data_IF_123263632488
#
_entry.id   IF_123263632488
#
_cell.length_a   1.000
_cell.length_b   1.000
_cell.length_c   1.000
_cell.angle_alpha   90.00
_cell.angle_beta   90.00
_cell.angle_gamma   90.00
#
_symmetry.space_group_name_H-M   'P 1'
#
loop_
_entity.id
_entity.type
_entity.pdbx_description
1 polymer ?
#
# COMPACT_ATOMS: atom_id res chain seq x y z
N UNK A 1 2.53 5.05 21.78
CA UNK A 1 3.64 5.73 21.77
C UNK A 1 4.46 5.98 21.08
N UNK A 2 5.54 7.08 20.51
CA UNK A 2 6.49 7.05 19.48
C UNK A 2 7.90 7.26 20.21
N UNK A 3 8.81 7.15 19.53
CA UNK A 3 10.45 7.40 19.84
C UNK A 3 11.21 6.02 20.15
N UNK A 4 12.14 6.20 20.41
CA UNK A 4 13.22 5.38 20.49
C UNK A 4 12.99 4.30 21.45
N UNK A 5 13.60 3.00 21.67
CA UNK A 5 12.81 2.04 22.47
C UNK A 5 13.06 2.68 24.09
N UNK A 6 14.17 3.03 23.74
CA UNK A 6 14.67 3.97 24.98
C UNK A 6 13.81 4.70 25.99
N UNK A 7 13.13 5.50 24.88
CA UNK A 7 11.96 6.62 25.20
C UNK A 7 10.76 6.14 25.55
N UNK A 8 10.53 5.20 24.52
CA UNK A 8 9.16 4.25 25.29
C UNK A 8 9.13 3.69 26.62
N UNK A 9 10.58 2.95 27.18
CA UNK A 9 10.58 2.57 28.52
C UNK A 9 10.76 3.27 29.45
N UNK A 10 11.64 4.45 28.97
CA UNK A 10 11.08 5.60 30.27
C UNK A 10 9.46 6.01 30.82
N UNK A 11 8.85 6.13 29.46
CA UNK A 11 7.80 7.06 29.68
C UNK A 11 7.36 5.99 30.62
N UNK A 12 6.93 4.63 29.80
CA UNK A 12 5.94 3.72 30.48
C UNK A 12 6.75 3.11 32.16
N UNK A 13 7.81 3.56 32.58
CA UNK A 13 8.48 3.44 33.46
C UNK A 13 7.85 4.23 35.23
N UNK A 14 7.42 5.48 34.18
CA UNK A 14 7.39 6.88 34.64
C UNK A 14 5.33 6.43 34.80
N UNK A 15 4.53 5.83 34.30
CA UNK A 15 3.04 6.15 34.52
C UNK A 15 3.04 4.24 35.09
N UNK A 16 3.83 3.34 35.10
CA UNK A 16 3.06 2.17 35.97
C UNK A 16 3.85 1.81 36.72
N UNK A 17 3.52 1.15 37.10
CA UNK A 17 3.94 0.41 38.65
C UNK A 17 5.01 -0.67 38.34
N UNK A 18 5.98 -0.88 39.06
CA UNK A 18 6.89 -1.92 38.33
C UNK A 18 5.80 -3.65 38.37
N UNK A 19 5.20 -3.87 38.83
CA UNK A 19 4.79 -4.69 39.54
C UNK A 19 3.24 -5.30 38.58
N UNK A 20 3.12 -4.39 37.77
CA UNK A 20 2.13 -4.76 36.89
C UNK A 20 2.42 -5.67 35.30
N UNK A 21 2.32 -6.08 34.72
CA UNK A 21 2.24 -7.09 33.50
C UNK A 21 2.04 -5.86 32.25
N UNK A 22 3.01 -5.53 31.52
CA UNK A 22 2.66 -4.87 30.29
C UNK A 22 2.83 -5.64 28.90
N UNK A 23 2.09 -5.58 28.04
CA UNK A 23 2.69 -6.31 26.94
C UNK A 23 3.02 -4.70 25.91
N UNK A 24 3.77 -4.89 25.18
CA UNK A 24 3.95 -3.89 23.93
C UNK A 24 4.12 -4.34 22.94
N UNK A 25 3.33 -3.34 21.81
CA UNK A 25 3.59 -3.90 20.43
C UNK A 25 4.27 -3.20 19.52
N UNK A 26 5.12 -3.20 19.08
CA UNK A 26 6.05 -2.44 18.13
C UNK A 26 6.01 -2.48 17.10
N UNK A 27 5.40 -1.30 16.14
CA UNK A 27 5.70 -1.32 15.05
C UNK A 27 6.42 -0.51 14.05
N UNK A 28 6.99 -1.03 12.92
CA UNK A 28 7.99 -0.46 12.33
C UNK A 28 7.66 0.00 10.73
N UNK A 29 8.15 0.99 10.19
CA UNK A 29 7.84 1.28 8.59
C UNK A 29 7.84 0.01 7.65
N UNK A 30 8.48 -1.03 8.03
CA UNK A 30 8.67 -2.87 7.24
C UNK A 30 7.08 -3.39 7.51
N UNK A 31 7.00 -3.45 8.64
CA UNK A 31 5.33 -3.92 9.42
C UNK A 31 4.50 -3.04 8.87
N UNK A 32 4.40 -1.70 8.20
CA UNK A 32 3.25 -1.15 8.14
C UNK A 32 3.19 -1.49 6.93
N UNK A 33 4.31 -1.28 5.76
CA UNK A 33 4.54 -1.69 4.65
C UNK A 33 4.23 -3.05 4.19
N UNK A 34 3.79 -4.35 5.12
CA UNK A 34 3.83 -5.66 4.48
C UNK A 34 2.32 -5.56 4.74
N UNK A 35 2.01 -5.35 5.88
CA UNK A 35 0.35 -5.18 5.89
C UNK A 35 -0.19 -4.65 4.98
N UNK A 36 -0.35 -3.52 4.59
CA UNK A 36 -0.43 -2.60 3.55
C UNK A 36 0.01 -2.81 1.77
N UNK A 37 0.40 -3.83 1.24
CA UNK A 37 1.10 -4.10 0.31
C UNK A 37 0.16 -3.62 -0.98
N UNK A 38 -0.68 -4.54 -0.69
CA UNK A 38 -1.99 -3.85 -1.58
C UNK A 38 -2.63 -2.57 -2.01
N UNK A 39 -2.17 -1.86 -0.92
CA UNK A 39 -2.34 -0.21 -1.18
C UNK A 39 -1.14 0.57 -1.72
N UNK A 40 -0.20 -0.18 -2.47
CA UNK A 40 1.30 0.17 -2.34
C UNK A 40 1.99 1.75 -1.75
N UNK A 41 2.25 1.38 -0.32
CA UNK A 41 2.35 2.68 0.40
C UNK A 41 3.23 3.43 0.17
N UNK A 42 3.29 4.72 0.04
CA UNK A 42 5.01 5.46 -0.02
C UNK A 42 5.40 5.57 1.26
N UNK A 43 6.81 6.03 1.65
CA UNK A 43 6.98 6.63 3.00
C UNK A 43 6.46 7.59 3.73
N UNK A 44 5.93 8.35 3.04
CA UNK A 44 5.07 9.25 3.38
C UNK A 44 3.74 9.03 4.58
N UNK A 45 3.13 7.33 3.42
CA UNK A 45 2.18 7.07 3.92
C UNK A 45 2.02 6.29 5.37
N UNK A 46 2.97 5.80 5.62
CA UNK A 46 3.69 4.73 6.29
C UNK A 46 4.04 5.36 7.43
N UNK A 47 4.69 6.64 7.30
CA UNK A 47 5.27 7.51 8.39
C UNK A 47 4.23 8.12 8.69
N UNK A 48 2.75 8.29 8.15
CA UNK A 48 1.97 9.06 8.52
C UNK A 48 1.21 8.43 9.65
N UNK A 49 0.73 6.53 8.89
CA UNK A 49 0.35 5.72 10.04
C UNK A 49 0.61 5.42 10.98
N UNK A 50 2.08 5.43 11.23
CA UNK A 50 3.00 5.26 12.44
C UNK A 50 2.82 6.33 13.35
N UNK A 51 2.75 7.68 12.77
CA UNK A 51 2.43 9.19 13.39
C UNK A 51 0.96 8.88 14.05
N UNK A 52 -0.04 8.48 13.46
CA UNK A 52 -1.59 8.19 13.85
C UNK A 52 -1.18 7.28 14.65
N UNK A 53 -0.67 5.96 14.94
CA UNK A 53 -0.65 5.41 15.77
C UNK A 53 -0.10 5.47 16.91
N UNK A 54 1.07 6.45 17.12
CA UNK A 54 1.83 7.43 18.35
C UNK A 54 0.67 8.22 18.98
N UNK A 55 -0.10 9.04 18.46
CA UNK A 55 -0.80 9.78 18.88
C UNK A 55 -2.46 8.82 19.40
N UNK A 56 -2.85 8.13 18.77
CA UNK A 56 -3.67 7.21 19.26
C UNK A 56 -3.97 7.02 20.80
N UNK A 57 -4.57 7.80 21.84
CA UNK A 57 -4.68 8.21 23.13
C UNK A 57 -5.45 6.86 23.82
N UNK A 58 -5.37 6.35 25.11
CA UNK A 58 -5.50 5.10 25.26
C UNK A 58 -7.28 5.48 25.77
N UNK A 59 -8.03 6.42 25.17
CA UNK A 59 -9.42 6.50 25.31
C UNK A 59 -9.95 5.58 24.38
N UNK A 60 -9.54 5.65 23.19
CA UNK A 60 -10.28 5.42 21.61
C UNK A 60 -9.79 3.85 21.20
N UNK A 61 -8.46 3.52 21.55
CA UNK A 61 -7.47 2.46 21.40
C UNK A 61 -8.00 1.04 21.59
N UNK A 62 -8.70 0.89 23.01
CA UNK A 62 -9.00 -0.29 23.63
C UNK A 62 -10.10 -1.26 23.22
N UNK A 63 -10.88 -0.65 22.02
CA UNK A 63 -11.82 -0.74 21.63
C UNK A 63 -11.99 -1.81 20.47
N UNK A 64 -10.98 -1.51 19.73
CA UNK A 64 -10.86 -2.58 18.21
C UNK A 64 -9.31 -3.03 18.00
N UNK A 65 -8.05 -2.49 19.19
CA UNK A 65 -7.18 -2.38 19.40
C UNK A 65 -6.11 -2.20 18.03
N UNK A 66 -5.03 -1.50 18.39
CA UNK A 66 -3.75 -0.93 17.39
C UNK A 66 -3.51 -2.79 16.09
N UNK A 67 -4.19 -3.32 15.65
CA UNK A 67 -3.92 -4.37 14.89
C UNK A 67 -3.96 -4.23 13.00
N UNK A 68 -3.88 -5.13 12.36
CA UNK A 68 -3.31 -5.44 11.03
C UNK A 68 -4.36 -4.60 10.07
N UNK A 69 -5.73 -4.51 11.18
CA UNK A 69 -6.98 -4.26 10.44
C UNK A 69 -7.12 -2.58 10.45
N UNK A 70 -6.30 -2.24 11.74
CA UNK A 70 -6.41 -0.41 11.57
C UNK A 70 -5.85 -0.19 10.42
N UNK A 71 -4.07 -0.54 10.48
CA UNK A 71 -3.13 -0.04 9.24
C UNK A 71 -3.91 -0.26 8.12
N UNK A 72 -4.70 -1.43 7.83
CA UNK A 72 -5.54 -1.73 6.52
C UNK A 72 -6.55 -0.48 5.65
N UNK A 73 -7.04 -0.22 7.28
CA UNK A 73 -8.37 0.63 7.18
C UNK A 73 -7.63 1.90 6.75
N UNK A 74 -6.97 2.40 7.47
CA UNK A 74 -5.98 4.35 7.27
C UNK A 74 -5.32 3.69 6.43
N UNK A 75 -4.56 2.96 5.48
CA UNK A 75 -3.91 2.96 4.31
C UNK A 75 -5.39 2.95 3.13
N UNK A 76 -6.59 2.72 3.33
CA UNK A 76 -7.49 2.07 2.28
C UNK A 76 -7.91 3.65 2.64
N UNK A 77 -8.34 4.58 3.15
CA UNK A 77 -8.93 5.83 3.04
C UNK A 77 -7.24 6.28 2.18
N UNK A 78 -5.78 6.93 2.70
CA UNK A 78 -4.74 7.38 2.19
C UNK A 78 -5.28 6.74 0.53
N UNK A 79 -5.11 5.73 -0.11
CA UNK A 79 -5.16 5.26 -1.23
C UNK A 79 -6.39 5.82 -2.15
N UNK A 80 -7.84 5.52 -1.24
CA UNK A 80 -8.44 6.41 -1.92
C UNK A 80 -8.75 7.65 -1.82
N UNK A 81 -8.20 8.71 -1.39
CA UNK A 81 -7.56 9.96 -1.04
C UNK A 81 -6.78 10.42 -2.22
N UNK A 82 -5.96 9.20 -2.30
CA UNK A 82 -5.14 9.38 -3.91
C UNK A 82 -5.92 9.18 -5.17
N UNK A 83 -5.88 10.53 -5.74
CA UNK A 83 -6.69 9.96 -6.75
C UNK A 83 -5.52 9.53 -7.64
N UNK A 84 -6.29 7.91 -8.55
CA UNK A 84 -5.82 7.08 -9.68
C UNK A 84 -5.03 7.74 -10.55
N UNK A 85 -3.71 7.78 -10.27
CA UNK A 85 -3.16 8.51 -11.37
C UNK A 85 -3.21 8.28 -12.76
N UNK A 86 -3.93 8.86 -13.74
CA UNK A 86 -4.16 8.36 -14.69
C UNK A 86 -2.95 9.22 -15.45
N UNK A 87 -2.33 8.05 -16.20
CA UNK A 87 -1.28 8.36 -16.99
C UNK A 87 -1.66 7.81 -18.54
N UNK A 88 -1.92 9.65 -18.59
CA UNK A 88 -2.04 9.46 -20.75
C UNK A 88 -1.13 8.66 -21.59
N UNK A 89 -1.04 7.84 -22.43
CA UNK A 89 0.01 7.24 -23.21
C UNK A 89 0.01 7.03 -24.40
N UNK A 90 -0.01 7.70 -25.68
CA UNK A 90 0.07 8.16 -26.19
C UNK A 90 -0.01 6.24 -27.26
N UNK A 91 -0.78 6.17 -27.84
CA UNK A 91 -1.40 4.79 -28.95
C UNK A 91 0.24 4.73 -29.33
N UNK A 92 0.80 4.92 -30.04
CA UNK A 92 2.41 4.66 -31.44
C UNK A 92 2.79 4.60 -29.72
N UNK A 93 3.22 5.15 -28.33
CA UNK A 93 4.23 4.84 -27.78
C UNK A 93 4.01 3.79 -27.40
N UNK A 94 2.46 3.11 -26.68
CA UNK A 94 1.62 2.28 -26.36
C UNK A 94 2.17 0.47 -27.23
N UNK A 95 2.07 0.67 -28.53
CA UNK A 95 2.37 -0.14 -29.63
C UNK A 95 3.67 -0.80 -29.45
N UNK A 96 4.76 0.14 -29.39
CA UNK A 96 6.54 -0.11 -29.06
C UNK A 96 6.56 -0.52 -27.74
N UNK A 97 5.72 -0.08 -26.67
CA UNK A 97 5.92 -0.83 -25.19
C UNK A 97 5.63 -2.33 -24.69
N UNK A 98 4.10 -2.40 -25.42
CA UNK A 98 3.61 -3.83 -25.12
C UNK A 98 4.25 -4.87 -25.56
N UNK A 99 4.99 -5.44 -26.59
CA UNK A 99 5.78 -6.21 -26.86
C UNK A 99 7.17 -6.52 -26.15
N UNK A 100 7.70 -4.94 -25.64
CA UNK A 100 8.97 -5.08 -24.50
C UNK A 100 7.83 -5.97 -23.12
N UNK A 101 6.91 -5.34 -22.81
CA UNK A 101 6.15 -5.83 -21.73
C UNK A 101 5.68 -7.36 -21.55
N UNK A 102 5.69 -7.34 -22.85
CA UNK A 102 5.22 -9.35 -23.04
C UNK A 102 6.50 -10.45 -22.77
N UNK A 103 7.69 -9.41 -23.51
CA UNK A 103 9.14 -10.19 -23.61
C UNK A 103 9.35 -10.20 -21.64
N UNK A 104 9.24 -9.05 -21.07
CA UNK A 104 9.48 -8.86 -19.69
C UNK A 104 8.81 -9.98 -18.75
N UNK A 105 7.64 -10.03 -18.88
CA UNK A 105 7.02 -11.21 -18.47
C UNK A 105 6.97 -12.53 -18.42
N UNK A 106 7.81 -12.95 -19.70
CA UNK A 106 8.56 -14.38 -19.93
C UNK A 106 9.42 -14.93 -19.25
N UNK A 107 9.99 -13.74 -18.62
CA UNK A 107 11.37 -13.68 -17.71
C UNK A 107 10.85 -14.34 -16.62
N UNK A 108 11.59 -15.58 -16.26
CA UNK A 108 11.63 -16.47 -15.11
C UNK A 108 11.30 -16.03 -13.48
N UNK A 109 12.16 -15.01 -13.79
CA UNK A 109 12.53 -14.15 -12.36
C UNK A 109 11.16 -13.12 -12.10
N UNK A 110 10.14 -12.96 -12.82
CA UNK A 110 9.24 -12.45 -12.71
C UNK A 110 7.58 -12.89 -13.08
N UNK A 111 7.82 -14.11 -13.01
CA UNK A 111 6.88 -14.96 -13.00
C UNK A 111 6.63 -15.60 -11.70
N UNK A 112 5.33 -14.74 -10.74
CA UNK A 112 4.86 -14.77 -9.83
C UNK A 112 4.03 -15.99 -10.35
N UNK A 113 4.09 -16.97 -9.31
CA UNK A 113 3.00 -18.19 -9.82
C UNK A 113 1.04 -17.66 -9.68
N UNK A 114 0.85 -16.51 -8.40
CA UNK A 114 -0.30 -16.14 -8.13
C UNK A 114 -0.70 -14.79 -8.79
N UNK A 115 0.47 -14.13 -9.59
CA UNK A 115 -0.04 -12.78 -10.51
C UNK A 115 0.16 -13.25 -12.31
N UNK A 116 0.49 -14.28 -12.80
CA UNK A 116 0.92 -14.69 -13.83
C UNK A 116 -0.46 -14.47 -14.92
N UNK A 117 -1.32 -14.91 -14.18
CA UNK A 117 -2.90 -14.90 -14.98
C UNK A 117 -3.52 -13.79 -15.20
N UNK A 118 -3.31 -13.01 -14.32
CA UNK A 118 -4.07 -11.82 -14.32
C UNK A 118 -3.23 -10.46 -15.24
N UNK A 119 -1.53 -11.11 -15.32
CA UNK A 119 -0.48 -9.66 -16.04
C UNK A 119 -1.43 -10.67 -17.10
N UNK A 120 -1.21 -11.40 -17.95
CA UNK A 120 -1.50 -11.85 -19.24
C UNK A 120 -2.93 -11.61 -19.30
N UNK A 121 -3.91 -11.44 -18.45
CA UNK A 121 -4.97 -10.86 -19.21
C UNK A 121 -5.26 -9.19 -19.29
N UNK A 122 -4.13 -8.72 -18.54
CA UNK A 122 -4.43 -7.28 -18.64
C UNK A 122 -3.47 -7.11 -20.02
N UNK A 123 -2.34 -7.76 -20.27
CA UNK A 123 -1.90 -7.55 -21.71
C UNK A 123 -2.72 -7.79 -22.83
N UNK A 124 -3.64 -9.32 -22.86
CA UNK A 124 -4.66 -9.09 -23.68
C UNK A 124 -5.55 -8.00 -24.15
N UNK A 125 -6.14 -7.35 -22.67
CA UNK A 125 -6.88 -6.29 -22.75
C UNK A 125 -6.26 -5.00 -23.66
N UNK A 126 -4.95 -5.06 -23.18
CA UNK A 126 -4.82 -3.56 -23.59
C UNK A 126 -4.22 -3.64 -25.66
N UNK A 127 -3.97 -5.19 -25.27
CA UNK A 127 -3.81 -5.59 -26.99
C UNK A 127 -5.06 -5.70 -27.94
N UNK A 128 -6.08 -5.99 -27.52
CA UNK A 128 -7.93 -5.50 -27.75
C UNK A 128 -7.99 -4.36 -27.70
N UNK A 129 -7.85 -3.67 -26.95
CA UNK A 129 -8.31 -2.40 -26.88
C UNK A 129 -7.47 -1.39 -28.24
N UNK A 130 -5.99 -1.74 -28.35
CA UNK A 130 -5.30 -1.19 -29.69
C UNK A 130 -5.35 -1.57 -30.79
N UNK A 131 -6.41 -3.23 -30.57
CA UNK A 131 -6.65 -3.40 -32.18
C UNK A 131 -7.83 -2.85 -32.67
N UNK A 132 -8.98 -2.66 -31.73
CA UNK A 132 -10.09 -1.96 -32.24
C UNK A 132 -10.00 0.05 -32.56
N UNK A 133 -9.91 0.54 -33.44
CA UNK A 133 -10.52 1.55 -33.93
C UNK A 133 -10.55 2.74 -33.06
N UNK A 134 -9.55 3.49 -32.50
CA UNK A 134 -10.57 4.62 -31.91
C UNK A 134 -11.69 5.65 -32.42
N UNK A 135 -12.72 5.66 -32.22
CA UNK A 135 -13.78 6.36 -32.66
C UNK A 135 -14.18 7.37 -32.06
N UNK A 136 -13.25 8.80 -31.97
CA UNK A 136 -14.02 9.77 -31.25
C UNK A 136 -15.43 10.06 -30.94
N UNK A 137 -16.08 10.20 -29.57
CA UNK A 137 -17.50 10.51 -29.87
C UNK A 137 -17.66 11.69 -30.64
N UNK A 138 -18.41 11.97 -31.31
CA UNK A 138 -18.80 13.73 -31.69
C UNK A 138 -19.14 14.35 -30.45
N UNK A 139 -18.62 15.45 -30.42
CA UNK A 139 -18.52 16.38 -29.12
C UNK A 139 -20.47 16.93 -29.55
N UNK A 140 -21.08 17.05 -28.21
CA UNK A 140 -22.54 17.49 -28.31
C UNK A 140 -21.83 19.31 -28.35
#
# INVERSE_FOLDING_TARGET
MYGTVSEICITLLKQHENNKKIAVITWTPEDVRAAGAEYSPTDDDVSYVLRVIGKAGSAGVWRYGLGLEFIADELSKISAARASRQIAVPEDALRVLLPLMEAGMNIPRYQMPDTAAEECAALDMLKTLLAVPFTPRPAE
#
